data_IF_846248118254
#
_entry.id   IF_846248118254
#
_cell.length_a   1.000
_cell.length_b   1.000
_cell.length_c   1.000
_cell.angle_alpha   90.00
_cell.angle_beta   90.00
_cell.angle_gamma   90.00
#
_symmetry.space_group_name_H-M   'P 1'
#
loop_
_entity.id
_entity.type
_entity.pdbx_description
1 polymer ?
#
# COMPACT_ATOMS: atom_id res chain seq x y z
N UNK A 1 32.57 75.78 -54.89
CA UNK A 1 32.15 75.02 -53.69
C UNK A 1 33.40 74.46 -53.42
N UNK A 2 34.16 74.79 -51.97
CA UNK A 2 35.43 74.58 -51.26
C UNK A 2 35.81 72.79 -51.39
N UNK A 3 36.83 72.17 -52.23
CA UNK A 3 37.05 70.80 -52.53
C UNK A 3 37.07 70.14 -50.96
N UNK A 4 37.70 70.94 -49.82
CA UNK A 4 37.97 70.03 -48.38
C UNK A 4 36.25 69.83 -47.75
N UNK A 5 35.10 70.94 -48.41
CA UNK A 5 33.80 70.92 -47.68
C UNK A 5 33.25 69.74 -48.03
N UNK A 6 33.55 69.42 -49.53
CA UNK A 6 32.63 68.35 -49.84
C UNK A 6 33.83 67.30 -49.38
N UNK A 7 34.70 67.04 -49.08
CA UNK A 7 35.04 65.88 -48.68
C UNK A 7 34.79 65.34 -47.39
N UNK A 8 34.55 66.62 -46.69
CA UNK A 8 33.99 66.51 -45.14
C UNK A 8 32.33 65.94 -45.23
N UNK A 9 31.67 66.53 -46.04
CA UNK A 9 30.49 66.29 -46.31
C UNK A 9 30.34 64.94 -46.64
N UNK A 10 31.16 64.38 -47.62
CA UNK A 10 31.04 62.96 -48.17
C UNK A 10 31.38 62.04 -47.22
N UNK A 11 32.65 62.10 -46.31
CA UNK A 11 32.68 61.21 -45.02
C UNK A 11 31.87 61.06 -43.83
N UNK A 12 31.35 62.44 -43.77
CA UNK A 12 30.59 62.50 -42.68
C UNK A 12 29.31 61.56 -43.07
N UNK A 13 28.61 61.80 -44.71
CA UNK A 13 27.71 61.08 -45.27
C UNK A 13 28.38 59.64 -45.23
N UNK A 14 28.98 59.29 -45.40
CA UNK A 14 29.33 57.72 -45.49
C UNK A 14 29.92 57.10 -43.83
N UNK A 15 30.40 58.25 -42.60
CA UNK A 15 30.07 57.55 -41.35
C UNK A 15 28.23 57.26 -40.94
N UNK A 16 27.61 58.13 -41.39
CA UNK A 16 26.14 57.93 -41.37
C UNK A 16 25.21 56.93 -42.08
N UNK A 17 25.99 56.67 -43.56
CA UNK A 17 25.95 55.53 -44.00
C UNK A 17 26.57 53.78 -43.69
N UNK A 18 27.59 53.66 -43.64
CA UNK A 18 27.95 52.86 -42.72
C UNK A 18 27.25 52.14 -41.63
N UNK A 19 26.25 53.20 -40.74
CA UNK A 19 25.86 53.16 -39.45
C UNK A 19 26.72 52.57 -38.79
N UNK A 20 26.43 53.71 -37.25
CA UNK A 20 26.84 52.72 -35.82
C UNK A 20 26.06 51.52 -36.09
N UNK A 21 26.05 50.34 -36.70
CA UNK A 21 25.53 49.19 -36.50
C UNK A 21 25.92 48.64 -34.77
N UNK A 22 24.68 49.02 -33.83
CA UNK A 22 24.55 48.66 -32.43
C UNK A 22 24.72 47.01 -32.73
N UNK A 23 26.17 46.51 -33.17
CA UNK A 23 26.21 44.75 -32.97
C UNK A 23 25.21 44.54 -31.97
N UNK A 24 23.92 44.47 -31.82
CA UNK A 24 23.54 43.68 -30.86
C UNK A 24 23.78 42.44 -31.56
N UNK A 25 24.60 41.84 -30.38
CA UNK A 25 24.64 40.28 -29.97
C UNK A 25 23.61 39.69 -29.51
N UNK A 26 22.42 39.09 -30.23
CA UNK A 26 21.54 38.00 -29.73
C UNK A 26 22.56 37.01 -29.81
N UNK A 27 23.37 36.84 -28.78
CA UNK A 27 24.05 35.29 -28.87
C UNK A 27 22.69 34.59 -28.23
N UNK A 28 22.16 33.77 -29.18
CA UNK A 28 21.26 32.88 -28.90
C UNK A 28 21.94 31.64 -27.91
N UNK A 29 21.46 31.37 -26.57
CA UNK A 29 22.16 30.51 -25.89
C UNK A 29 20.81 29.08 -26.15
N UNK A 30 21.47 28.29 -26.98
CA UNK A 30 20.44 27.56 -27.62
C UNK A 30 20.58 26.13 -26.16
N UNK A 31 19.95 26.28 -25.23
CA UNK A 31 20.28 25.13 -24.57
C UNK A 31 19.19 23.84 -24.77
N UNK A 32 19.87 22.81 -25.19
CA UNK A 32 19.26 21.33 -25.51
C UNK A 32 19.59 20.34 -24.96
N UNK A 33 18.44 20.77 -23.99
CA UNK A 33 18.48 20.04 -22.52
C UNK A 33 17.73 18.39 -22.41
N UNK A 34 18.06 17.15 -22.84
CA UNK A 34 16.98 16.37 -22.41
C UNK A 34 16.79 16.16 -20.79
N UNK A 35 15.85 16.66 -20.39
CA UNK A 35 15.35 16.10 -18.84
C UNK A 35 15.01 14.93 -18.86
N UNK A 36 16.06 13.97 -18.54
CA UNK A 36 15.26 12.77 -17.89
C UNK A 36 15.32 12.57 -16.78
N UNK A 37 13.56 12.28 -16.29
CA UNK A 37 12.82 12.46 -14.95
C UNK A 37 13.32 10.91 -14.61
N UNK A 38 12.97 10.62 -13.38
CA UNK A 38 13.08 9.67 -12.64
C UNK A 38 11.44 9.03 -12.77
N UNK A 39 11.40 7.70 -12.83
CA UNK A 39 10.26 6.91 -12.95
C UNK A 39 9.26 6.29 -11.28
N UNK A 40 8.18 6.70 -11.23
CA UNK A 40 7.78 5.89 -9.84
C UNK A 40 6.64 4.96 -10.07
N UNK A 41 7.14 3.78 -9.44
CA UNK A 41 6.21 2.72 -9.72
C UNK A 41 6.55 1.78 -8.64
N UNK A 42 5.07 1.48 -8.23
CA UNK A 42 4.95 0.59 -6.83
C UNK A 42 4.27 -0.26 -7.35
N UNK A 43 4.42 -1.66 -6.99
CA UNK A 43 3.56 -2.86 -6.83
C UNK A 43 3.61 -3.90 -6.10
N UNK A 44 2.58 -4.56 -6.10
CA UNK A 44 2.24 -5.87 -5.14
C UNK A 44 3.09 -7.16 -6.19
N UNK A 45 3.73 -8.24 -5.78
CA UNK A 45 4.28 -9.17 -6.75
C UNK A 45 3.64 -10.66 -6.60
N UNK A 46 2.88 -10.62 -5.28
CA UNK A 46 2.26 -11.95 -4.37
C UNK A 46 0.95 -11.39 -3.55
N UNK A 47 -0.08 -12.23 -3.62
CA UNK A 47 -0.94 -12.44 -3.01
C UNK A 47 -0.81 -14.06 -2.07
N UNK A 48 -1.05 -13.68 -0.80
CA UNK A 48 -0.71 -15.25 0.00
C UNK A 48 -1.75 -14.81 1.03
N UNK A 49 -2.40 -16.50 1.93
CA UNK A 49 -2.99 -16.52 3.15
C UNK A 49 -1.26 -15.69 4.34
N UNK A 50 -1.82 -15.49 5.28
CA UNK A 50 -0.97 -15.22 6.28
C UNK A 50 0.55 -16.43 6.29
N UNK A 51 1.81 -16.01 6.60
CA UNK A 51 2.88 -16.55 6.83
C UNK A 51 3.40 -17.71 5.71
N UNK A 52 3.57 -17.36 4.65
CA UNK A 52 4.33 -18.22 3.71
C UNK A 52 5.79 -18.16 4.04
N UNK A 53 6.18 -17.43 4.78
CA UNK A 53 7.72 -17.87 5.26
C UNK A 53 7.88 -18.16 7.20
N UNK A 54 8.98 -18.65 7.16
CA UNK A 54 9.35 -19.20 8.70
C UNK A 54 9.36 -17.84 9.67
N UNK A 55 9.46 -16.83 8.81
CA UNK A 55 10.46 -15.51 9.85
C UNK A 55 8.76 -15.01 9.75
N UNK A 56 7.84 -15.11 9.33
CA UNK A 56 6.70 -14.01 9.44
C UNK A 56 5.92 -14.11 10.45
N UNK A 57 6.10 -15.43 11.23
CA UNK A 57 5.39 -16.10 12.38
C UNK A 57 5.47 -14.77 13.67
N UNK A 58 4.08 -13.87 13.49
CA UNK A 58 3.87 -13.18 15.21
C UNK A 58 4.73 -13.28 16.77
N UNK A 59 5.15 -14.82 16.69
CA UNK A 59 6.02 -15.30 17.83
C UNK A 59 6.87 -15.96 17.05
N UNK A 60 8.38 -16.67 17.73
CA UNK A 60 9.64 -17.37 16.94
C UNK A 60 8.86 -18.78 17.36
N UNK A 61 7.13 -18.78 17.14
CA UNK A 61 6.67 -20.57 16.72
C UNK A 61 5.35 -20.32 15.74
N UNK A 62 5.31 -21.05 15.16
CA UNK A 62 4.02 -21.16 14.19
C UNK A 62 2.80 -21.59 15.09
N UNK A 63 3.04 -22.68 15.89
CA UNK A 63 2.10 -22.65 16.69
C UNK A 63 1.13 -21.85 17.70
N UNK A 64 2.04 -20.68 17.90
CA UNK A 64 1.46 -19.66 18.81
C UNK A 64 1.29 -18.45 18.36
N UNK A 65 1.28 -18.63 16.76
CA UNK A 65 0.61 -17.47 15.77
C UNK A 65 -0.23 -18.14 14.92
N UNK A 66 -1.64 -17.46 14.39
CA UNK A 66 -2.56 -17.87 14.01
C UNK A 66 -2.65 -17.41 12.51
N UNK A 67 -2.87 -17.76 11.69
CA UNK A 67 -3.79 -17.55 9.93
C UNK A 67 -4.84 -17.24 10.59
N UNK A 68 -5.94 -18.25 10.95
CA UNK A 68 -7.29 -18.14 10.83
C UNK A 68 -7.75 -17.99 12.76
N UNK A 69 -8.49 -17.31 12.83
CA UNK A 69 -9.16 -17.89 14.45
C UNK A 69 -10.60 -18.02 13.91
N UNK A 70 -10.87 -19.06 14.56
CA UNK A 70 -12.03 -19.48 13.90
C UNK A 70 -13.29 -20.18 15.31
N UNK A 71 -12.45 -20.55 16.59
CA UNK A 71 -13.14 -20.88 17.58
C UNK A 71 -12.82 -22.33 17.92
N UNK A 72 -12.81 -23.31 16.68
CA UNK A 72 -13.26 -24.81 16.54
C UNK A 72 -11.29 -24.87 17.18
N UNK A 73 -11.44 -26.24 18.20
CA UNK A 73 -10.61 -26.86 18.88
C UNK A 73 -9.76 -26.13 19.51
N UNK A 74 -8.60 -25.93 19.51
CA UNK A 74 -7.26 -24.76 20.24
C UNK A 74 -7.93 -22.99 20.07
N UNK A 75 -9.23 -22.92 19.15
CA UNK A 75 -9.61 -21.74 18.69
C UNK A 75 -9.15 -20.75 17.71
N UNK A 76 -8.10 -21.72 17.06
CA UNK A 76 -7.48 -20.92 15.70
C UNK A 76 -6.94 -21.95 15.00
N UNK A 77 -6.64 -21.50 13.98
CA UNK A 77 -5.16 -22.64 12.65
C UNK A 77 -3.79 -21.82 13.05
N UNK A 78 -2.92 -22.35 13.66
CA UNK A 78 -1.61 -22.06 13.02
C UNK A 78 -0.77 -21.43 11.94
N UNK A 79 0.06 -20.19 12.51
CA UNK A 79 0.19 -19.59 10.93
C UNK A 79 0.97 -20.50 10.01
N UNK A 80 1.56 -21.78 10.28
CA UNK A 80 2.21 -22.33 9.38
C UNK A 80 1.18 -22.79 8.66
N UNK A 81 -0.08 -22.95 8.84
CA UNK A 81 -0.96 -24.22 7.84
C UNK A 81 -1.32 -23.83 6.59
N UNK A 82 -1.13 -22.45 5.81
CA UNK A 82 -0.97 -21.91 4.62
C UNK A 82 0.32 -21.88 4.47
N UNK A 83 1.34 -22.39 4.60
CA UNK A 83 2.97 -21.80 4.35
C UNK A 83 3.07 -22.50 3.47
N UNK A 84 3.79 -21.84 2.39
CA UNK A 84 3.82 -21.73 0.90
C UNK A 84 4.95 -23.37 1.04
N UNK A 85 5.47 -24.24 0.15
CA UNK A 85 5.78 -25.40 -0.02
C UNK A 85 6.37 -24.93 -1.40
N UNK A 86 7.72 -25.22 -1.82
CA UNK A 86 8.14 -24.53 -3.40
C UNK A 86 7.08 -24.54 -4.53
N UNK A 87 7.42 -23.42 -4.88
CA UNK A 87 6.74 -22.84 -6.26
C UNK A 87 5.22 -22.37 -6.75
N UNK A 88 4.75 -21.95 -5.73
CA UNK A 88 3.39 -21.49 -5.90
C UNK A 88 2.50 -20.20 -5.58
N UNK A 89 3.70 -19.11 -6.46
CA UNK A 89 3.90 -17.70 -6.04
C UNK A 89 2.34 -17.10 -6.53
N UNK A 90 1.51 -17.52 -7.45
CA UNK A 90 0.12 -16.97 -8.11
C UNK A 90 -0.97 -18.09 -6.85
N UNK A 91 -1.06 -18.54 -6.26
CA UNK A 91 -2.01 -19.11 -5.27
C UNK A 91 -2.08 -18.87 -3.52
N UNK A 92 -3.17 -18.26 -3.63
CA UNK A 92 -2.99 -17.32 -2.41
C UNK A 92 -3.21 -18.49 -1.31
N UNK A 93 -3.90 -19.92 -1.63
CA UNK A 93 -3.88 -20.65 -0.29
C UNK A 93 -2.76 -22.06 -0.10
N UNK A 94 -1.81 -21.69 -1.03
CA UNK A 94 -0.64 -22.62 -1.30
C UNK A 94 -0.70 -23.86 -1.90
N UNK A 95 -0.12 -24.94 -1.69
CA UNK A 95 -0.32 -26.14 -1.93
C UNK A 95 -0.01 -27.16 -1.37
N UNK A 96 -0.57 -28.73 -1.09
CA UNK A 96 -1.58 -28.83 -2.12
C UNK A 96 -2.83 -27.35 -1.21
N UNK A 97 -3.78 -26.56 -2.66
CA UNK A 97 -4.42 -25.85 -1.84
C UNK A 97 -5.59 -26.10 -0.20
N UNK A 98 -4.79 -25.33 0.80
CA UNK A 98 -4.99 -25.79 1.80
C UNK A 98 -6.31 -25.31 2.43
N UNK A 99 -6.89 -24.80 1.68
CA UNK A 99 -8.28 -23.96 1.38
C UNK A 99 -9.48 -24.94 1.97
N UNK A 100 -8.83 -26.41 0.72
CA UNK A 100 -9.87 -27.66 0.87
C UNK A 100 -10.00 -28.06 2.60
N UNK A 101 -8.81 -28.45 2.71
CA UNK A 101 -8.22 -28.47 3.77
C UNK A 101 -8.93 -27.93 5.14
N UNK A 102 -8.72 -26.55 5.03
CA UNK A 102 -9.66 -25.22 6.44
C UNK A 102 -10.96 -26.17 6.01
N UNK A 103 -11.77 -26.18 4.96
CA UNK A 103 -13.12 -26.49 4.88
C UNK A 103 -13.74 -27.50 5.25
N UNK A 104 -12.87 -28.62 4.87
CA UNK A 104 -13.25 -29.91 5.59
C UNK A 104 -12.83 -30.04 7.23
N UNK A 105 -11.99 -29.00 7.76
CA UNK A 105 -11.65 -28.88 9.10
C UNK A 105 -13.07 -28.31 9.74
N UNK A 106 -14.09 -26.85 9.42
CA UNK A 106 -14.50 -26.44 9.27
C UNK A 106 -16.06 -26.54 8.98
N UNK A 107 -15.94 -27.48 8.96
CA UNK A 107 -17.32 -28.67 8.49
C UNK A 107 -17.96 -28.72 9.41
N UNK A 108 -19.64 -28.77 9.30
CA UNK A 108 -20.40 -28.70 10.84
C UNK A 108 -20.32 -27.70 11.85
N UNK A 109 -19.17 -26.75 11.81
CA UNK A 109 -18.75 -25.83 12.87
C UNK A 109 -19.10 -24.27 11.95
N UNK A 110 -18.66 -24.15 10.79
CA UNK A 110 -19.33 -22.80 10.14
C UNK A 110 -19.19 -23.19 8.69
N UNK A 111 -19.61 -22.04 7.92
CA UNK A 111 -19.55 -21.86 6.24
C UNK A 111 -18.79 -20.94 5.61
N UNK A 112 -17.85 -20.43 6.41
CA UNK A 112 -17.05 -19.18 5.77
C UNK A 112 -16.66 -19.46 4.49
N UNK A 113 -16.90 -18.12 3.76
CA UNK A 113 -16.01 -18.28 2.50
C UNK A 113 -14.84 -17.12 2.62
N UNK A 114 -13.52 -16.79 2.82
CA UNK A 114 -13.08 -16.19 2.02
C UNK A 114 -12.02 -15.93 0.82
N UNK A 115 -12.36 -15.30 0.31
CA UNK A 115 -10.99 -15.29 -0.91
C UNK A 115 -10.32 -13.87 -1.26
N UNK A 116 -9.07 -13.34 -1.97
CA UNK A 116 -8.26 -12.36 -1.82
C UNK A 116 -7.94 -12.27 -3.23
N UNK A 117 -7.64 -10.92 -4.14
CA UNK A 117 -7.13 -11.15 -5.49
C UNK A 117 -6.22 -10.01 -5.26
N UNK A 118 -5.26 -9.86 -6.29
CA UNK A 118 -4.82 -8.35 -6.51
C UNK A 118 -5.56 -8.77 -7.54
N UNK A 119 -5.98 -6.73 -7.94
CA UNK A 119 -7.05 -5.96 -8.89
C UNK A 119 -6.00 -5.96 -10.01
N UNK A 120 -6.87 -5.93 -11.17
CA UNK A 120 -6.22 -5.09 -12.61
C UNK A 120 -4.65 -6.39 -12.66
N UNK A 121 -4.20 -7.91 -12.21
CA UNK A 121 -3.25 -9.01 -11.43
C UNK A 121 -2.55 -8.87 -13.38
N UNK A 122 -2.84 -8.07 -14.53
CA UNK A 122 -2.73 -8.63 -15.75
C UNK A 122 -1.36 -8.05 -16.34
N UNK A 123 -0.02 -7.81 -15.98
CA UNK A 123 0.82 -6.85 -16.18
C UNK A 123 2.02 -7.96 -16.06
N UNK A 124 2.41 -8.40 -16.68
CA UNK A 124 3.84 -9.16 -16.37
C UNK A 124 5.05 -8.26 -16.15
N UNK A 125 5.74 -8.20 -15.42
CA UNK A 125 7.36 -7.53 -14.83
C UNK A 125 7.64 -7.69 -16.04
N UNK A 126 8.07 -5.99 -16.86
CA UNK A 126 8.67 -5.57 -18.02
C UNK A 126 9.86 -6.14 -18.01
N UNK A 127 10.59 -6.20 -17.02
CA UNK A 127 12.20 -6.72 -16.82
C UNK A 127 12.47 -7.30 -16.26
N UNK A 128 13.81 -8.36 -16.01
CA UNK A 128 14.18 -9.07 -15.14
C UNK A 128 14.93 -8.49 -14.11
N UNK A 129 13.80 -8.37 -12.39
CA UNK A 129 14.66 -7.92 -11.48
C UNK A 129 15.69 -9.29 -11.09
N UNK A 130 16.66 -9.26 -11.28
CA UNK A 130 17.40 -10.59 -11.04
C UNK A 130 18.23 -10.19 -9.49
N UNK A 131 17.81 -9.65 -8.57
CA UNK A 131 18.16 -9.17 -7.20
C UNK A 131 16.79 -9.17 -6.36
N UNK A 132 15.60 -9.21 -7.24
CA UNK A 132 14.94 -9.97 -6.29
C UNK A 132 14.00 -11.08 -6.81
N UNK A 133 13.53 -12.11 -6.25
CA UNK A 133 12.90 -13.51 -6.31
C UNK A 133 11.80 -13.20 -8.01
N UNK A 134 11.19 -12.33 -8.07
CA UNK A 134 10.14 -11.97 -8.92
C UNK A 134 10.88 -11.90 -10.78
N UNK A 135 10.73 -12.34 -11.13
CA UNK A 135 11.37 -12.40 -12.81
C UNK A 135 9.66 -12.01 -13.88
N UNK A 136 10.54 -12.01 -15.20
CA UNK A 136 9.79 -11.58 -16.12
C UNK A 136 8.32 -12.88 -16.29
N UNK A 137 6.93 -12.68 -16.50
CA UNK A 137 5.79 -13.18 -16.07
C UNK A 137 5.08 -13.31 -14.70
N UNK A 138 5.57 -12.95 -13.84
CA UNK A 138 4.78 -12.58 -12.60
C UNK A 138 3.53 -11.28 -12.87
N UNK A 139 2.74 -11.78 -12.22
CA UNK A 139 1.56 -11.17 -12.45
C UNK A 139 1.53 -10.02 -11.16
N UNK A 140 1.28 -8.83 -11.49
CA UNK A 140 1.13 -8.01 -10.09
C UNK A 140 0.11 -6.66 -10.72
N UNK A 141 -0.62 -6.32 -9.22
CA UNK A 141 -1.61 -5.56 -9.05
C UNK A 141 -1.24 -3.80 -8.32
N UNK A 142 -1.99 -2.88 -8.31
CA UNK A 142 -1.86 -1.79 -7.36
C UNK A 142 -3.52 -1.89 -6.05
N UNK A 143 -3.79 -2.85 -6.70
CA UNK A 143 -5.31 -2.86 -5.20
C UNK A 143 -5.62 -4.34 -4.81
N UNK A 144 -5.66 -4.28 -3.55
CA UNK A 144 -6.24 -5.70 -3.14
C UNK A 144 -7.63 -5.82 -2.67
N UNK A 145 -8.16 -6.66 -3.60
CA UNK A 145 -9.85 -7.25 -3.62
C UNK A 145 -9.81 -8.31 -2.02
N UNK A 146 -10.51 -8.38 -1.02
CA UNK A 146 -10.79 -9.46 -0.46
C UNK A 146 -12.04 -9.82 -0.11
N UNK A 147 -12.45 -10.98 -0.40
CA UNK A 147 -14.05 -11.17 -0.51
C UNK A 147 -14.38 -11.78 0.46
N UNK A 148 -15.62 -11.17 1.19
CA UNK A 148 -15.88 -12.36 2.21
C UNK A 148 -17.43 -13.06 2.62
N UNK A 149 -17.51 -14.21 3.03
CA UNK A 149 -18.53 -14.09 2.94
C UNK A 149 -19.53 -14.98 4.26
N UNK A 150 -20.91 -15.32 4.78
CA UNK A 150 -20.82 -16.11 5.84
C UNK A 150 -20.29 -15.76 7.54
N UNK A 151 -19.80 -14.62 7.16
CA UNK A 151 -18.84 -14.28 8.54
C UNK A 151 -19.33 -14.30 9.95
N UNK A 152 -18.76 -14.63 10.98
CA UNK A 152 -19.16 -14.20 12.50
C UNK A 152 -18.63 -13.77 13.27
N UNK A 153 -19.17 -13.34 14.33
CA UNK A 153 -18.15 -12.72 15.57
C UNK A 153 -17.01 -13.55 15.80
N UNK A 154 -15.58 -13.21 16.39
CA UNK A 154 -15.00 -13.49 16.81
C UNK A 154 -13.98 -14.32 15.66
N UNK A 155 -14.44 -14.57 14.64
CA UNK A 155 -13.56 -14.88 12.93
C UNK A 155 -12.49 -13.73 12.52
N UNK A 156 -11.37 -14.12 12.73
CA UNK A 156 -10.61 -13.45 11.69
C UNK A 156 -9.66 -14.51 10.74
N UNK A 157 -8.68 -14.17 9.58
CA UNK A 157 -8.30 -14.46 9.01
C UNK A 157 -7.02 -13.07 8.50
N UNK A 158 -5.61 -14.00 8.31
CA UNK A 158 -4.73 -13.01 7.92
C UNK A 158 -3.81 -13.11 6.57
N UNK A 159 -4.17 -12.30 5.57
CA UNK A 159 -3.08 -12.52 4.52
C UNK A 159 -2.07 -11.59 4.23
N UNK A 160 -0.97 -12.27 3.17
CA UNK A 160 0.54 -11.57 3.19
C UNK A 160 0.78 -11.27 1.59
N UNK A 161 1.58 -10.27 1.27
CA UNK A 161 1.70 -9.74 -0.01
C UNK A 161 3.37 -9.14 0.04
N UNK A 162 4.21 -9.25 -1.07
CA UNK A 162 5.08 -8.45 -1.40
C UNK A 162 5.07 -7.36 -1.66
N UNK A 163 5.68 -6.39 -1.52
CA UNK A 163 5.58 -4.80 -2.34
C UNK A 163 7.01 -4.72 -2.62
N UNK A 164 7.53 -4.21 -3.88
CA UNK A 164 8.37 -3.66 -4.48
C UNK A 164 8.30 -2.31 -5.49
N UNK A 165 8.82 -1.54 -5.74
CA UNK A 165 9.50 -0.33 -5.99
C UNK A 165 10.24 -0.82 -7.05
N UNK A 166 10.05 -0.74 -8.56
CA UNK A 166 10.39 -0.82 -9.27
C UNK A 166 10.87 0.52 -10.62
N UNK A 167 10.21 1.36 -9.94
CA UNK A 167 10.60 2.78 -10.32
C UNK A 167 12.39 3.34 -9.76
N UNK A 168 12.28 4.15 -10.16
CA UNK A 168 13.91 4.68 -10.21
C UNK A 168 14.07 5.80 -9.11
N UNK A 169 12.95 6.46 -8.43
CA UNK A 169 12.60 7.07 -6.91
C UNK A 169 12.27 6.00 -6.06
N UNK A 170 12.36 6.67 -4.77
CA UNK A 170 12.17 6.50 -3.48
C UNK A 170 10.55 6.64 -3.59
N UNK A 171 9.97 5.51 -2.80
CA UNK A 171 8.47 5.73 -2.59
C UNK A 171 7.62 5.70 -0.70
N UNK A 172 6.70 6.69 -0.86
CA UNK A 172 6.56 6.51 0.58
C UNK A 172 4.58 6.41 0.65
N UNK A 173 4.15 5.38 1.39
CA UNK A 173 2.64 5.03 1.61
C UNK A 173 2.14 6.02 2.30
N UNK A 174 1.85 7.18 2.06
CA UNK A 174 1.30 8.31 2.55
C UNK A 174 -0.39 8.25 3.06
N UNK A 175 -1.30 7.45 1.93
CA UNK A 175 -2.45 7.24 2.15
C UNK A 175 -3.06 5.80 2.15
N UNK A 176 -4.29 5.51 2.69
CA UNK A 176 -4.45 4.17 2.25
C UNK A 176 -6.18 4.82 2.12
N UNK A 177 -7.20 3.86 1.32
CA UNK A 177 -8.38 4.33 0.28
C UNK A 177 -9.11 2.35 0.66
N UNK A 178 -10.41 3.03 1.74
CA UNK A 178 -11.03 1.59 1.65
C UNK A 178 -12.36 1.86 1.13
N UNK A 179 -13.00 0.55 -0.01
CA UNK A 179 -14.19 0.93 -0.65
C UNK A 179 -14.68 -0.37 0.02
N UNK A 180 -16.27 -0.21 0.03
CA UNK A 180 -16.78 -1.34 0.55
C UNK A 180 -18.35 -1.45 -0.35
N UNK A 181 -18.07 -3.43 -1.21
CA UNK A 181 -19.58 -3.04 -1.33
C UNK A 181 -19.79 -4.72 -0.26
N UNK A 182 -21.23 -3.47 0.49
CA UNK A 182 -21.59 -3.66 1.15
C UNK A 182 -23.47 -4.09 1.22
N UNK A 183 -23.92 -4.91 1.34
CA UNK A 183 -24.92 -5.00 1.89
C UNK A 183 -26.23 -4.98 2.83
N UNK A 184 -25.47 -4.10 3.86
CA UNK A 184 -25.94 -3.65 4.86
C UNK A 184 -24.88 -2.60 5.79
N UNK A 185 -25.56 -1.26 6.02
CA UNK A 185 -24.74 -0.35 6.72
C UNK A 185 -23.95 -0.75 8.17
N UNK A 186 -24.70 -1.62 8.68
CA UNK A 186 -24.28 -1.91 10.08
C UNK A 186 -22.99 -3.18 10.14
N UNK A 187 -22.92 -3.86 8.85
CA UNK A 187 -21.84 -4.85 8.91
C UNK A 187 -20.49 -3.52 8.95
N UNK A 188 -20.18 -2.58 8.64
CA UNK A 188 -18.96 -1.75 8.62
C UNK A 188 -18.50 -1.43 10.05
N UNK A 189 -19.71 -1.57 11.23
CA UNK A 189 -19.51 -1.71 12.58
C UNK A 189 -18.46 -2.84 12.89
N UNK A 190 -19.24 -4.14 12.98
CA UNK A 190 -18.89 -5.54 12.91
C UNK A 190 -17.41 -5.78 12.15
N UNK A 191 -17.20 -5.45 11.26
CA UNK A 191 -15.79 -6.02 10.48
C UNK A 191 -14.64 -4.68 10.98
N UNK A 192 -13.31 -5.43 10.92
CA UNK A 192 -12.22 -4.72 11.23
C UNK A 192 -11.27 -4.77 10.16
N UNK A 193 -9.84 -3.96 9.75
CA UNK A 193 -9.41 -4.42 9.43
C UNK A 193 -7.82 -3.57 9.95
N UNK A 194 -6.87 -4.98 10.27
CA UNK A 194 -5.50 -4.82 10.73
C UNK A 194 -4.45 -4.63 9.17
N UNK A 195 -3.88 -3.30 9.45
CA UNK A 195 -2.69 -3.14 8.50
C UNK A 195 -1.53 -3.19 8.76
N UNK A 196 -0.28 -3.87 8.72
CA UNK A 196 0.84 -3.64 8.28
C UNK A 196 1.86 -3.88 6.94
N UNK A 197 2.68 -2.74 7.17
CA UNK A 197 3.68 -2.87 6.09
C UNK A 197 5.06 -2.79 6.57
N UNK A 198 6.03 -3.74 6.46
CA UNK A 198 6.44 -3.54 7.27
C UNK A 198 8.26 -3.76 6.19
N UNK A 199 9.26 -2.97 6.12
CA UNK A 199 10.29 -3.31 5.36
C UNK A 199 11.04 -5.13 5.59
N UNK A 200 11.15 -5.78 5.03
CA UNK A 200 12.30 -6.84 4.49
C UNK A 200 13.43 -6.80 5.59
N UNK A 201 13.81 -5.99 6.02
CA UNK A 201 15.36 -5.47 6.66
C UNK A 201 14.58 -4.88 7.72
N UNK A 202 13.46 -5.34 8.77
CA UNK A 202 12.79 -4.15 9.86
C UNK A 202 13.87 -3.79 10.86
N UNK A 203 14.76 -4.63 10.98
CA UNK A 203 15.62 -4.18 11.53
C UNK A 203 16.52 -2.74 11.37
N UNK A 204 16.81 -2.68 10.27
CA UNK A 204 16.93 -1.69 9.53
C UNK A 204 16.49 -0.40 9.91
N UNK A 205 15.00 -0.71 9.00
CA UNK A 205 14.14 0.21 7.91
C UNK A 205 12.99 0.60 9.06
N UNK A 206 12.82 -1.00 10.12
CA UNK A 206 11.26 -0.42 10.23
C UNK A 206 10.32 -0.90 9.74
N UNK A 207 9.57 -0.20 10.47
CA UNK A 207 7.75 -0.79 9.80
C UNK A 207 7.45 0.77 9.19
N UNK A 208 7.06 0.74 7.62
CA UNK A 208 6.76 1.17 6.87
C UNK A 208 5.17 1.98 7.18
N UNK A 209 4.00 1.32 7.80
CA UNK A 209 2.78 1.76 8.16
C UNK A 209 2.43 0.73 9.21
N UNK A 210 2.05 1.11 10.12
CA UNK A 210 1.03 0.70 10.90
C UNK A 210 -0.21 1.55 10.98
N UNK A 211 -1.54 0.50 10.31
CA UNK A 211 -2.61 1.29 10.48
C UNK A 211 -3.30 1.82 11.66
N UNK A 212 -3.11 0.60 12.58
CA UNK A 212 -4.14 0.93 14.00
C UNK A 212 -3.53 2.39 14.70
N UNK A 213 -2.11 2.45 14.58
CA UNK A 213 -1.50 3.89 14.81
C UNK A 213 -2.33 5.32 14.52
N UNK A 214 -2.98 5.24 13.21
CA UNK A 214 -3.89 6.24 12.61
C UNK A 214 -5.28 7.03 13.49
N UNK A 215 -5.63 5.79 14.18
CA UNK A 215 -6.79 5.84 14.41
C UNK A 215 -6.87 5.91 16.19
N UNK A 216 -8.09 5.80 16.72
CA UNK A 216 -8.75 6.23 18.25
C UNK A 216 -8.82 4.77 18.54
N UNK A 217 -8.90 4.66 19.73
CA UNK A 217 -9.35 3.44 20.35
C UNK A 217 -10.51 2.72 20.22
N UNK A 218 -11.36 3.98 20.62
CA UNK A 218 -12.93 4.08 20.28
C UNK A 218 -13.39 3.66 18.70
N UNK A 219 -12.46 3.65 17.72
CA UNK A 219 -12.10 3.03 16.31
C UNK A 219 -11.75 1.96 15.79
N UNK A 220 -11.18 0.86 17.35
CA UNK A 220 -10.60 -0.30 17.12
C UNK A 220 -11.62 -1.17 18.25
N UNK A 221 -11.02 -2.35 17.50
CA UNK A 221 -11.14 -3.69 18.73
C UNK A 221 -10.07 -4.83 18.24
N UNK A 222 -9.76 -5.72 19.52
CA UNK A 222 -8.53 -6.54 19.71
C UNK A 222 -9.75 -7.62 19.34
N UNK A 223 -8.70 -8.64 18.41
CA UNK A 223 -9.14 -10.11 18.07
C UNK A 223 -7.79 -11.06 18.22
N UNK A 224 -6.94 -12.07 18.94
CA UNK A 224 -6.01 -12.98 18.80
C UNK A 224 -4.78 -11.87 18.94
N UNK A 225 -5.17 -10.64 20.19
CA UNK A 225 -4.36 -9.76 20.41
C UNK A 225 -3.55 -9.18 19.15
N UNK A 226 -4.26 -9.15 17.91
CA UNK A 226 -4.50 -7.91 16.98
C UNK A 226 -5.03 -6.78 17.31
N UNK A 227 -4.71 -5.57 16.83
CA UNK A 227 -5.75 -4.32 17.14
C UNK A 227 -6.39 -4.55 15.63
N UNK A 228 -7.76 -4.33 15.31
CA UNK A 228 -8.41 -4.08 14.24
C UNK A 228 -8.86 -3.07 14.31
N UNK A 229 -9.06 -1.73 13.11
CA UNK A 229 -10.05 -0.77 12.62
C UNK A 229 -10.89 -0.76 12.16
N UNK A 230 -12.19 -0.25 12.80
CA UNK A 230 -13.61 -1.13 12.08
C UNK A 230 -13.60 -0.48 10.64
N UNK A 231 -14.49 -0.82 9.88
CA UNK A 231 -14.52 -0.22 8.37
C UNK A 231 -15.60 0.90 8.85
N UNK A 232 -16.27 1.24 9.57
CA UNK A 232 -16.80 2.82 10.22
C UNK A 232 -15.97 3.60 9.95
N UNK A 233 -14.82 3.42 10.68
CA UNK A 233 -13.96 4.35 10.73
C UNK A 233 -12.94 4.33 9.74
N UNK A 234 -12.93 3.52 8.97
CA UNK A 234 -11.93 3.73 7.43
C UNK A 234 -12.57 4.20 6.23
N UNK A 235 -14.13 4.18 6.59
CA UNK A 235 -14.81 4.32 5.14
C UNK A 235 -15.53 5.83 5.14
N UNK A 236 -14.83 6.62 6.04
CA UNK A 236 -14.94 8.24 6.42
C UNK A 236 -14.43 9.31 5.44
N UNK A 237 -13.47 8.19 4.92
CA UNK A 237 -12.72 8.82 3.92
C UNK A 237 -11.26 8.77 3.61
N UNK A 238 -10.39 8.72 2.43
CA UNK A 238 -8.90 8.83 3.19
C UNK A 238 -7.80 9.04 4.19
N UNK A 239 -7.58 7.77 4.54
CA UNK A 239 -6.62 7.61 5.85
C UNK A 239 -5.22 8.13 5.16
N UNK A 240 -4.93 8.99 6.25
CA UNK A 240 -3.67 9.45 5.64
C UNK A 240 -2.46 8.70 6.67
N UNK A 241 -1.47 8.63 6.41
CA UNK A 241 -0.61 7.92 7.18
C UNK A 241 0.32 8.97 8.05
N UNK A 242 0.14 8.88 9.34
CA UNK A 242 0.77 10.14 10.12
C UNK A 242 2.21 10.15 9.49
N UNK A 243 2.90 8.50 9.78
CA UNK A 243 4.37 8.74 10.01
C UNK A 243 4.76 7.41 9.26
N UNK A 244 4.91 7.78 7.83
CA UNK A 244 5.09 6.72 6.73
C UNK A 244 6.65 6.85 6.07
N UNK A 245 7.36 5.66 6.00
CA UNK A 245 8.13 5.41 6.22
C UNK A 245 8.56 4.84 4.44
N UNK A 246 9.78 4.91 3.84
CA UNK A 246 9.97 4.72 2.38
C UNK A 246 10.30 3.34 2.18
N UNK A 247 9.89 2.99 0.67
CA UNK A 247 10.45 2.04 0.20
C UNK A 247 11.53 2.31 -0.47
N UNK A 248 12.62 1.87 -1.11
CA UNK A 248 13.59 2.68 -1.39
C UNK A 248 13.49 1.87 -2.60
N UNK A 249 14.08 3.06 -4.07
CA UNK A 249 14.31 2.36 -5.48
C UNK A 249 15.31 0.94 -5.29
N UNK A 250 15.39 0.00 -6.14
CA UNK A 250 16.12 -0.87 -6.26
C UNK A 250 17.69 -0.45 -6.54
N UNK A 251 18.74 -0.75 -6.35
CA UNK A 251 19.70 -0.75 -6.54
C UNK A 251 21.00 -1.92 -6.38
N UNK A 252 22.16 -2.03 -7.27
CA UNK A 252 23.17 -3.52 -6.98
C UNK A 252 23.10 -3.29 -5.73
N UNK A 253 22.70 -5.10 -5.33
CA UNK A 253 23.22 -5.70 -4.22
C UNK A 253 22.13 -5.07 -2.73
N UNK A 254 21.05 -4.27 -3.29
CA UNK A 254 20.12 -4.13 -2.34
C UNK A 254 18.99 -4.79 -2.77
N UNK A 255 18.48 -5.50 -1.71
CA UNK A 255 16.68 -6.58 -1.15
C UNK A 255 15.98 -5.54 -0.58
N UNK A 256 15.57 -4.29 -0.93
CA UNK A 256 14.46 -3.58 -0.27
C UNK A 256 13.20 -3.57 -0.85
N UNK A 257 12.30 -4.55 -0.15
CA UNK A 257 11.04 -4.87 -0.16
C UNK A 257 10.24 -4.23 1.03
N UNK A 258 9.10 -4.50 0.54
CA UNK A 258 7.55 -4.56 1.85
C UNK A 258 6.86 -5.55 1.71
N UNK A 259 6.99 -6.10 3.03
CA UNK A 259 6.50 -6.50 3.89
C UNK A 259 4.33 -6.53 4.19
N UNK A 260 3.68 -6.70 3.36
CA UNK A 260 2.67 -6.13 3.62
C UNK A 260 1.50 -7.77 4.13
N UNK A 261 1.28 -7.23 5.38
CA UNK A 261 0.56 -8.25 6.38
C UNK A 261 -1.13 -7.42 6.34
N UNK A 262 -2.23 -7.79 6.33
CA UNK A 262 -3.79 -7.69 6.01
C UNK A 262 -4.50 -8.95 7.04
N UNK A 263 -5.39 -8.21 8.17
CA UNK A 263 -6.00 -9.36 8.98
C UNK A 263 -7.53 -8.71 8.34
N UNK A 264 -8.41 -9.53 8.31
CA UNK A 264 -9.76 -9.12 8.64
C UNK A 264 -10.56 -10.39 9.50
N UNK A 265 -11.05 -9.11 10.68
CA UNK A 265 -11.87 -10.00 11.54
C UNK A 265 -12.68 -9.12 11.87
N UNK A 266 -14.24 -10.43 12.51
CA UNK A 266 -15.12 -9.82 12.88
C UNK A 266 -15.39 -9.58 14.36
N UNK A 267 -15.53 -8.58 15.09
CA UNK A 267 -15.51 -7.94 16.37
C UNK A 267 -16.68 -9.45 17.20
N UNK A 268 -15.73 -10.10 18.16
CA UNK A 268 -16.51 -11.01 18.75
C UNK A 268 -17.76 -10.20 19.67
N UNK A 269 -17.31 -8.79 20.23
CA UNK A 269 -18.04 -7.82 20.50
C UNK A 269 -18.81 -8.45 21.63
N UNK A 270 -17.60 -8.53 22.60
CA UNK A 270 -17.72 -8.81 23.95
C UNK A 270 -18.48 -8.32 24.77
N UNK A 271 -19.15 -7.00 24.83
CA UNK A 271 -19.71 -5.66 25.12
C UNK A 271 -21.36 -6.15 24.85
N UNK A 272 -21.77 -7.06 24.05
CA UNK A 272 -22.77 -7.28 23.08
C UNK A 272 -23.24 -5.96 22.81
N UNK A 273 -22.85 -5.11 22.51
CA UNK A 273 -23.42 -3.73 21.38
C UNK A 273 -23.98 -4.11 20.25
N UNK A 274 -23.56 -5.17 19.52
CA UNK A 274 -23.49 -5.11 17.55
C UNK A 274 -24.31 -6.74 17.50
N UNK A 275 -23.79 -7.60 18.50
CA UNK A 275 -24.77 -9.34 18.21
C UNK A 275 -24.71 -9.40 19.65
N UNK A 276 -25.27 -11.01 19.47
CA UNK A 276 -25.71 -11.91 20.82
C UNK A 276 -24.50 -12.93 21.13
N UNK A 277 -23.82 -12.98 20.57
CA UNK A 277 -22.25 -14.22 20.71
C UNK A 277 -21.96 -14.76 21.79
N UNK A 278 -22.83 -14.01 23.28
CA UNK A 278 -22.82 -15.00 24.16
C UNK A 278 -24.11 -14.93 25.20
N UNK A 279 -24.35 -16.19 25.67
CA UNK A 279 -25.77 -16.27 26.41
C UNK A 279 -25.38 -15.28 27.16
N UNK A 280 -24.44 -14.59 27.93
CA UNK A 280 -24.37 -13.65 29.29
C UNK A 280 -24.98 -12.27 28.63
N UNK A 281 -24.35 -12.06 27.64
CA UNK A 281 -25.15 -10.80 27.13
C UNK A 281 -26.01 -10.67 26.08
N UNK A 282 -27.32 -11.60 26.68
CA UNK A 282 -28.59 -11.72 25.46
C UNK A 282 -28.91 -10.48 25.18
N UNK A 283 -28.89 -9.54 24.40
CA UNK A 283 -29.79 -8.38 24.01
C UNK A 283 -30.54 -8.26 23.09
N UNK A 284 -31.86 -8.43 23.93
CA UNK A 284 -33.60 -8.61 22.64
C UNK A 284 -33.10 -7.25 21.52
N UNK A 285 -31.94 -6.29 21.09
CA UNK A 285 -32.03 -5.22 20.10
C UNK A 285 -30.71 -5.47 19.61
N UNK A 286 -30.00 -6.83 19.73
CA UNK A 286 -29.27 -7.24 18.32
C UNK A 286 -29.68 -8.39 17.92
N UNK A 287 -29.42 -8.39 16.35
CA UNK A 287 -29.72 -9.66 15.18
C UNK A 287 -28.43 -10.04 14.45
N UNK A 288 -28.21 -11.40 14.62
CA UNK A 288 -27.03 -12.56 14.01
C UNK A 288 -27.40 -12.07 12.44
N UNK A 289 -28.38 -11.91 12.32
CA UNK A 289 -28.95 -12.03 11.05
C UNK A 289 -28.15 -11.20 9.84
N UNK A 290 -27.47 -9.99 10.67
CA UNK A 290 -26.91 -8.90 10.17
C UNK A 290 -25.47 -9.96 9.48
N UNK A 291 -24.69 -10.47 10.23
CA UNK A 291 -23.29 -10.92 9.13
C UNK A 291 -23.42 -12.65 8.67
N UNK A 292 -25.16 -13.37 9.18
CA UNK A 292 -25.21 -14.81 8.52
C UNK A 292 -26.17 -14.13 7.17
N UNK A 293 -25.30 -14.98 6.28
CA UNK A 293 -25.68 -15.51 4.71
C UNK A 293 -25.05 -13.82 3.74
N UNK A 294 -24.28 -13.09 4.64
CA UNK A 294 -24.13 -11.81 3.70
C UNK A 294 -22.60 -12.21 3.09
N UNK A 295 -22.24 -11.61 2.05
CA UNK A 295 -21.24 -11.21 1.17
C UNK A 295 -21.09 -10.07 1.33
N UNK A 296 -19.92 -9.16 1.30
CA UNK A 296 -18.68 -8.11 1.56
C UNK A 296 -17.80 -8.52 0.74
N UNK A 297 -17.59 -7.11 0.12
CA UNK A 297 -16.42 -7.05 -0.80
C UNK A 297 -15.35 -6.20 -0.59
N UNK A 298 -14.11 -6.17 -0.32
CA UNK A 298 -13.46 -4.86 0.57
C UNK A 298 -12.05 -4.45 -0.62
N UNK A 299 -12.27 -3.10 -1.36
CA UNK A 299 -11.04 -3.21 -1.94
C UNK A 299 -10.11 -2.01 -1.49
N UNK A 300 -9.22 -2.53 -1.27
CA UNK A 300 -7.80 -1.71 -0.40
C UNK A 300 -7.02 -0.83 -1.72
N UNK A 301 -6.83 0.29 -1.69
CA UNK A 301 -5.99 1.35 -2.06
C UNK A 301 -5.16 1.91 -1.66
N UNK A 302 -3.86 1.56 -2.41
CA UNK A 302 -2.90 1.95 -1.70
C UNK A 302 -1.96 3.25 -2.40
N UNK A 303 -1.83 4.38 -1.19
CA UNK A 303 -1.78 6.18 -2.56
C UNK A 303 -0.13 6.22 -1.71
N UNK A 304 0.44 6.08 -2.71
CA UNK A 304 2.00 6.37 -2.84
C UNK A 304 2.69 7.56 -3.51
N UNK A 305 3.27 8.16 -2.69
CA UNK A 305 3.64 9.47 -2.88
C UNK A 305 5.47 9.37 -3.49
N UNK A 306 5.85 10.12 -3.73
CA UNK A 306 7.49 10.10 -4.30
C UNK A 306 8.06 10.70 -2.69
N UNK A 307 8.81 10.26 -2.33
CA UNK A 307 9.73 10.61 -1.06
C UNK A 307 10.19 12.00 -1.03
N UNK A 308 10.52 12.83 -1.88
CA UNK A 308 10.45 14.53 -2.25
C UNK A 308 8.50 15.22 -2.53
N UNK A 309 7.66 14.72 -1.80
CA UNK A 309 6.98 15.32 -2.01
C UNK A 309 6.21 16.13 -1.02
N UNK A 310 6.34 17.46 -1.24
CA UNK A 310 6.05 18.76 -0.42
C UNK A 310 7.34 18.76 0.51
N UNK A 311 8.23 19.11 0.33
CA UNK A 311 9.53 19.05 1.17
C UNK A 311 9.32 20.28 1.46
N UNK A 312 9.39 21.30 2.66
CA UNK A 312 8.73 22.45 3.01
C UNK A 312 10.46 22.44 3.49
N UNK A 313 11.52 23.12 3.16
CA UNK A 313 12.64 23.74 3.07
C UNK A 313 12.26 24.98 4.54
N UNK A 314 13.21 24.60 5.75
CA UNK A 314 13.21 25.51 7.11
C UNK A 314 13.53 27.04 6.54
N UNK A 315 12.74 27.74 7.25
CA UNK A 315 12.61 29.52 6.41
C UNK A 315 13.86 29.58 6.78
N UNK A 316 14.68 29.48 7.73
CA UNK A 316 15.96 29.64 7.82
C UNK A 316 17.41 29.15 6.56
N UNK A 317 16.87 28.26 6.20
CA UNK A 317 17.40 27.70 5.27
C UNK A 317 17.09 28.60 3.88
N UNK A 318 17.76 28.99 2.87
CA UNK A 318 17.49 29.62 1.56
C UNK A 318 18.69 29.43 0.82
N UNK A 319 18.10 29.57 -0.71
CA UNK A 319 18.85 29.63 -1.73
C UNK A 319 19.08 31.06 -2.36
N UNK A 320 20.64 31.49 -2.65
CA UNK A 320 20.11 32.93 -3.72
C UNK A 320 19.71 33.11 -4.82
N UNK A 321 18.61 32.15 -5.42
CA UNK A 321 17.40 32.34 -6.04
C UNK A 321 16.27 32.70 -5.52
N UNK A 322 16.19 32.76 -4.12
CA UNK A 322 15.07 33.66 -3.21
C UNK A 322 15.58 35.26 -3.54
N UNK A 323 16.28 35.72 -4.15
CA UNK A 323 16.19 36.80 -4.55
C UNK A 323 16.02 37.74 -5.33
N UNK A 324 15.41 36.68 -6.82
CA UNK A 324 14.56 36.74 -7.31
C UNK A 324 13.02 37.15 -7.42
N UNK A 325 12.34 36.47 -6.19
CA UNK A 325 11.10 36.46 -5.07
C UNK A 325 10.65 37.72 -5.19
#
# INVERSE_FOLDING_TARGET
MNKKLVLCVVLALSLILVGTGYAYWTDTLNVTTKATTGDFDVTFVDLGAYAQYENEYGTDSAENSWSIIDGIGSGFVPANFFERGTNTYNDVFGKPDKRGEYYDRAEGFNSIEMDAELKDPGRKLKDDYPSLPYGNGHIYGDTIRIELKNMYPGYAQAFRSDIINIGSIAAKLSSLKFNLEKSNDKIAKLIGVALLVQDENPNTYGNIVKLAANFDENDIFTLGNVKFVRLSALLKGTVEIKEPHYILAPYEGSEHRGDLFIGIAVDPDADGVYTTGTAAVRNTRNNDSWTENKSVTLDIEFGWDQFNQGVDVPENVTNILEKQN
#
